data_IF_582153785031
#
_entry.id   IF_582153785031
#
_cell.length_a   1.000
_cell.length_b   1.000
_cell.length_c   1.000
_cell.angle_alpha   90.00
_cell.angle_beta   90.00
_cell.angle_gamma   90.00
#
_symmetry.space_group_name_H-M   'P 1'
#
loop_
_entity.id
_entity.type
_entity.pdbx_description
1 polymer ?
#
# COMPACT_ATOMS: atom_id res chain seq x y z
N UNK A 1 39.56 17.34 -13.07
CA UNK A 1 38.51 17.08 -11.78
C UNK A 1 37.85 15.70 -12.57
N UNK A 2 37.90 14.98 -11.19
CA UNK A 2 37.53 13.43 -11.55
C UNK A 2 35.65 13.05 -11.44
N UNK A 3 35.49 12.15 -12.29
CA UNK A 3 33.84 12.24 -12.31
C UNK A 3 33.38 10.80 -11.69
N UNK A 4 33.81 11.09 -10.56
CA UNK A 4 33.28 9.80 -9.70
C UNK A 4 33.01 9.95 -8.32
N UNK A 5 31.87 10.54 -8.06
CA UNK A 5 30.83 10.59 -6.70
C UNK A 5 29.65 10.55 -7.10
N UNK A 6 28.69 10.04 -7.88
CA UNK A 6 27.27 9.58 -8.07
C UNK A 6 27.01 8.78 -6.71
N UNK A 7 26.78 8.73 -5.70
CA UNK A 7 25.97 8.07 -4.96
C UNK A 7 24.59 7.87 -5.00
N UNK A 8 24.95 6.23 -5.07
CA UNK A 8 23.47 5.99 -5.19
C UNK A 8 22.57 6.17 -5.20
N UNK A 9 21.63 6.91 -4.84
CA UNK A 9 20.42 7.22 -3.82
C UNK A 9 19.95 5.87 -3.43
N UNK A 10 20.24 5.87 -2.11
CA UNK A 10 20.14 4.56 -1.10
C UNK A 10 18.15 4.21 -1.46
N UNK A 11 18.27 2.78 -2.33
CA UNK A 11 17.16 2.28 -2.63
C UNK A 11 16.48 2.61 -1.36
N UNK A 12 15.38 2.32 -0.71
CA UNK A 12 14.02 2.67 0.51
C UNK A 12 14.38 1.11 0.72
N UNK A 13 14.76 0.86 1.81
CA UNK A 13 14.47 -0.40 2.51
C UNK A 13 13.31 -1.22 2.92
N UNK A 14 12.63 -1.84 1.99
CA UNK A 14 11.13 -2.67 2.00
C UNK A 14 10.54 -2.53 3.53
N UNK A 15 8.98 -1.78 3.87
CA UNK A 15 8.60 -2.26 4.99
C UNK A 15 8.45 -3.76 5.08
N UNK A 16 7.84 -4.58 3.94
CA UNK A 16 7.55 -5.81 3.96
C UNK A 16 8.87 -6.71 3.00
N UNK A 17 9.78 -7.32 4.06
CA UNK A 17 10.79 -7.95 3.23
C UNK A 17 10.37 -9.30 1.86
N UNK A 18 9.04 -9.25 2.02
CA UNK A 18 8.29 -10.22 1.17
C UNK A 18 7.75 -9.22 -0.36
N UNK A 19 7.65 -7.89 0.34
CA UNK A 19 7.31 -7.14 -1.15
C UNK A 19 7.72 -6.81 -2.65
N UNK A 20 7.62 -7.36 -3.96
CA UNK A 20 8.55 -6.68 -4.49
C UNK A 20 8.26 -4.41 -5.45
N UNK A 21 7.31 -4.46 -4.45
CA UNK A 21 7.34 -2.85 -4.32
C UNK A 21 7.07 -2.14 -3.46
N UNK A 22 7.69 -1.02 -3.35
CA UNK A 22 7.82 -0.30 -2.25
C UNK A 22 7.04 1.33 -2.16
N UNK A 23 6.19 1.13 -1.32
CA UNK A 23 5.89 1.01 0.23
C UNK A 23 4.58 -0.11 -0.06
N UNK A 24 4.40 -1.31 0.15
CA UNK A 24 3.63 -2.31 0.05
C UNK A 24 3.05 -2.45 1.26
N UNK A 25 1.88 -2.33 2.05
CA UNK A 25 1.52 -2.76 3.43
C UNK A 25 0.47 -3.57 3.55
N UNK A 26 0.60 -4.48 4.01
CA UNK A 26 -0.42 -5.38 4.32
C UNK A 26 -1.17 -4.96 5.69
N UNK A 27 -2.49 -4.88 6.00
CA UNK A 27 -3.36 -4.34 6.93
C UNK A 27 -4.57 -5.48 6.97
N UNK A 28 -4.87 -5.63 8.91
CA UNK A 28 -5.94 -6.62 9.22
C UNK A 28 -6.61 -5.62 9.72
N UNK A 29 -7.93 -5.16 9.12
CA UNK A 29 -9.18 -4.29 9.51
C UNK A 29 -9.85 -5.41 11.01
N UNK A 30 -10.04 -5.31 11.82
CA UNK A 30 -11.05 -5.37 12.87
C UNK A 30 -12.45 -4.72 12.66
N UNK A 31 -13.90 -4.91 13.23
CA UNK A 31 -14.61 -4.37 12.94
C UNK A 31 -14.66 -3.19 13.85
N UNK A 32 -14.30 -3.41 14.85
CA UNK A 32 -14.73 -1.95 15.69
C UNK A 32 -13.87 -0.72 14.78
N UNK A 33 -13.09 -0.43 13.92
CA UNK A 33 -11.71 0.47 13.49
C UNK A 33 -12.34 0.62 12.33
N UNK A 34 -13.25 -0.40 11.51
CA UNK A 34 -13.97 -0.06 10.21
C UNK A 34 -15.18 0.58 10.54
N UNK A 35 -16.14 -0.06 12.02
CA UNK A 35 -17.08 1.08 12.57
C UNK A 35 -17.03 2.35 12.68
N UNK A 36 -16.08 2.55 13.05
CA UNK A 36 -15.66 4.10 13.69
C UNK A 36 -14.80 4.73 12.18
N UNK A 37 -14.15 4.07 11.49
CA UNK A 37 -14.33 5.06 10.27
C UNK A 37 -15.29 5.01 9.27
N UNK A 38 -15.67 4.26 9.20
CA UNK A 38 -16.84 4.59 8.61
C UNK A 38 -18.16 5.89 9.38
N UNK A 39 -18.59 5.65 10.44
CA UNK A 39 -19.30 7.09 10.90
C UNK A 39 -18.36 7.96 10.80
N UNK A 40 -16.87 8.21 10.74
CA UNK A 40 -15.94 9.41 11.07
C UNK A 40 -16.25 9.96 9.31
N UNK A 41 -16.64 8.98 8.79
CA UNK A 41 -15.99 9.34 7.00
C UNK A 41 -17.46 10.12 6.61
N UNK A 42 -18.63 9.78 7.29
CA UNK A 42 -19.86 10.04 7.01
C UNK A 42 -19.99 11.61 7.76
N UNK A 43 -20.05 11.59 9.09
CA UNK A 43 -19.98 12.79 10.11
C UNK A 43 -19.27 13.76 9.24
N UNK A 44 -18.05 13.53 9.13
CA UNK A 44 -17.15 14.43 8.59
C UNK A 44 -16.89 15.05 7.36
N UNK A 45 -17.21 13.88 6.16
CA UNK A 45 -17.00 14.01 4.81
C UNK A 45 -15.88 13.91 4.87
N UNK A 46 -15.14 13.57 5.08
CA UNK A 46 -13.56 13.03 5.08
C UNK A 46 -13.47 11.75 4.74
N UNK A 47 -12.26 11.30 3.70
CA UNK A 47 -12.10 10.01 3.97
C UNK A 47 -11.65 9.04 5.21
N UNK A 48 -11.72 8.39 5.44
CA UNK A 48 -10.71 7.95 6.45
C UNK A 48 -9.50 7.67 6.37
N UNK A 49 -8.54 7.47 6.99
CA UNK A 49 -7.16 6.50 6.94
C UNK A 49 -6.89 5.33 6.39
N UNK A 50 -8.00 4.44 6.56
CA UNK A 50 -8.23 3.10 6.22
C UNK A 50 -8.24 3.32 4.87
N UNK A 51 -8.87 3.68 4.17
CA UNK A 51 -9.49 4.47 2.72
C UNK A 51 -8.27 4.90 2.00
N UNK A 52 -7.53 6.03 2.63
CA UNK A 52 -6.61 6.83 1.81
C UNK A 52 -4.54 5.96 2.18
N UNK A 53 -4.90 5.23 2.52
CA UNK A 53 -3.70 4.07 2.59
C UNK A 53 -3.80 3.07 1.04
N UNK A 54 -5.03 2.50 1.23
CA UNK A 54 -5.54 1.70 -0.04
C UNK A 54 -4.81 2.70 -1.86
N UNK A 55 -5.22 4.03 -1.30
CA UNK A 55 -5.09 4.82 -2.69
C UNK A 55 -3.82 4.48 -3.44
N UNK A 56 -3.82 4.07 -4.40
CA UNK A 56 -2.53 3.78 -5.49
C UNK A 56 -1.61 2.50 -5.31
N UNK A 57 -2.34 1.73 -4.48
CA UNK A 57 -1.95 0.38 -4.48
C UNK A 57 -0.92 0.04 -3.14
N UNK A 58 -0.40 1.45 -2.04
CA UNK A 58 0.66 1.34 -1.01
C UNK A 58 0.09 0.30 0.15
N UNK A 59 -1.06 0.21 0.02
CA UNK A 59 -1.86 -1.10 0.84
C UNK A 59 -2.87 -1.65 0.41
N UNK A 60 -2.89 -3.00 1.13
CA UNK A 60 -3.85 -3.98 0.88
C UNK A 60 -4.44 -4.33 2.33
N UNK A 61 -5.69 -3.97 2.36
CA UNK A 61 -6.42 -4.32 3.51
C UNK A 61 -7.47 -5.55 3.67
N UNK A 62 -7.38 -6.93 4.59
CA UNK A 62 -7.57 -7.57 4.57
C UNK A 62 -8.48 -7.62 6.16
N UNK A 63 -9.88 -8.46 5.98
CA UNK A 63 -10.10 -8.81 7.29
C UNK A 63 -10.57 -10.24 7.50
N UNK A 64 -11.39 -10.50 8.37
CA UNK A 64 -12.02 -11.89 8.58
C UNK A 64 -13.51 -11.71 8.39
N UNK A 65 -14.15 -13.00 7.83
CA UNK A 65 -15.57 -13.46 7.31
C UNK A 65 -16.43 -12.48 8.55
N UNK A 66 -15.86 -12.81 9.18
CA UNK A 66 -16.92 -12.57 10.46
C UNK A 66 -17.16 -11.21 10.61
N UNK A 67 -16.30 -10.20 10.38
CA UNK A 67 -15.98 -8.65 10.58
C UNK A 67 -17.42 -8.01 9.37
N UNK A 68 -16.94 -8.76 8.23
CA UNK A 68 -18.56 -8.40 7.63
C UNK A 68 -19.52 -8.39 8.03
N UNK A 69 -20.17 -9.45 8.81
CA UNK A 69 -21.56 -9.72 9.49
C UNK A 69 -21.73 -9.29 10.30
N UNK A 70 -20.76 -8.87 11.54
CA UNK A 70 -20.39 -7.85 12.74
C UNK A 70 -20.85 -6.48 12.13
N UNK A 71 -19.92 -6.10 10.94
CA UNK A 71 -20.32 -4.78 10.74
C UNK A 71 -21.89 -4.84 10.05
N UNK A 72 -22.20 -5.40 9.55
CA UNK A 72 -23.83 -5.23 8.84
C UNK A 72 -24.80 -5.16 9.88
N UNK A 73 -24.93 -6.21 11.14
CA UNK A 73 -25.35 -6.26 12.35
C UNK A 73 -25.10 -5.26 13.17
N UNK A 74 -24.12 -4.84 13.74
CA UNK A 74 -23.71 -3.25 14.27
C UNK A 74 -24.17 -1.66 13.69
N UNK A 75 -24.58 -1.82 12.27
CA UNK A 75 -24.58 -0.57 11.47
C UNK A 75 -25.63 0.03 12.09
N UNK A 76 -27.19 -0.84 12.03
CA UNK A 76 -28.22 -0.12 12.83
C UNK A 76 -27.91 0.32 14.54
N UNK A 77 -27.17 -0.42 15.39
CA UNK A 77 -26.68 0.28 16.50
C UNK A 77 -26.34 1.43 16.89
N UNK A 78 -25.18 1.98 15.14
CA UNK A 78 -24.41 2.79 15.73
C UNK A 78 -25.48 3.99 14.95
N UNK A 79 -25.96 3.78 13.98
CA UNK A 79 -27.43 4.58 13.18
C UNK A 79 -28.44 4.69 14.52
N UNK A 80 -28.62 4.48 15.49
CA UNK A 80 -29.70 4.86 16.86
C UNK A 80 -28.95 5.56 17.75
N UNK A 81 -27.75 5.71 17.89
CA UNK A 81 -26.46 6.39 18.77
C UNK A 81 -25.87 7.20 17.93
N UNK A 82 -25.61 7.19 16.74
CA UNK A 82 -25.22 8.11 16.07
C UNK A 82 -25.98 9.85 15.58
N UNK A 83 -25.40 10.46 14.44
CA UNK A 83 -25.85 11.62 14.11
C UNK A 83 -26.51 11.43 12.35
N UNK A 84 -25.58 10.00 11.96
CA UNK A 84 -26.12 9.12 10.42
C UNK A 84 -26.88 8.16 10.51
N UNK A 85 -28.05 8.67 9.30
CA UNK A 85 -28.51 7.62 9.41
C UNK A 85 -28.07 6.16 8.85
N UNK A 86 -28.69 5.03 9.11
CA UNK A 86 -28.42 3.78 8.38
C UNK A 86 -28.68 3.55 7.22
N UNK A 87 -29.38 4.11 6.98
CA UNK A 87 -29.30 4.21 5.09
C UNK A 87 -27.96 4.90 4.25
N UNK A 88 -27.44 6.08 4.52
CA UNK A 88 -25.97 6.78 4.54
C UNK A 88 -25.01 5.53 5.14
N UNK A 89 -25.12 5.37 6.09
CA UNK A 89 -23.92 4.20 6.62
C UNK A 89 -23.80 3.57 6.01
N UNK A 90 -24.86 2.21 5.49
CA UNK A 90 -24.81 1.20 4.95
C UNK A 90 -24.15 1.52 3.66
N UNK A 91 -24.95 2.35 3.02
CA UNK A 91 -24.30 2.98 1.48
C UNK A 91 -23.04 3.33 1.38
N UNK A 92 -22.42 4.00 2.34
CA UNK A 92 -20.83 4.39 2.26
C UNK A 92 -20.41 3.13 2.63
N UNK A 93 -20.57 2.07 3.33
CA UNK A 93 -20.05 1.31 3.73
C UNK A 93 -20.02 0.02 2.29
N UNK A 94 -20.95 -0.22 1.86
CA UNK A 94 -20.76 -0.46 0.62
C UNK A 94 -20.26 -0.01 -0.39
N UNK A 95 -20.19 0.94 -1.12
CA UNK A 95 -19.44 2.01 -1.98
C UNK A 95 -18.39 1.83 -1.66
N UNK A 96 -17.90 2.56 -0.82
CA UNK A 96 -15.80 3.01 -0.39
C UNK A 96 -15.17 1.60 0.51
N UNK A 97 -15.55 1.39 0.90
CA UNK A 97 -14.96 0.02 1.98
C UNK A 97 -14.94 -1.25 1.61
N UNK A 98 -16.23 -1.67 0.95
CA UNK A 98 -16.71 -3.30 0.29
C UNK A 98 -15.22 -3.43 -0.92
N UNK A 99 -15.22 -2.72 -1.94
CA UNK A 99 -14.13 -2.60 -2.85
C UNK A 99 -12.77 -2.29 -2.25
N UNK A 100 -12.18 -1.84 -0.86
CA UNK A 100 -11.28 -1.51 -0.46
C UNK A 100 -10.75 -2.61 0.80
N UNK A 101 -11.54 -3.50 0.79
CA UNK A 101 -11.22 -4.82 1.61
C UNK A 101 -11.58 -6.19 0.48
N UNK A 102 -10.44 -7.11 1.28
CA UNK A 102 -10.46 -8.39 1.22
C UNK A 102 -11.35 -9.35 2.47
N UNK A 103 -11.79 -10.06 2.12
CA UNK A 103 -12.48 -10.76 2.95
C UNK A 103 -12.15 -12.08 3.41
N UNK A 104 -11.73 -12.91 4.41
CA UNK A 104 -10.88 -14.08 4.20
C UNK A 104 -12.13 -15.05 5.33
N UNK A 105 -12.01 -15.93 4.13
CA UNK A 105 -12.47 -17.07 5.16
C UNK A 105 -11.60 -18.14 5.96
N UNK A 106 -11.69 -17.97 7.42
CA UNK A 106 -10.56 -18.43 8.08
C UNK A 106 -10.81 -20.12 8.72
N UNK A 107 -10.13 -20.69 8.25
CA UNK A 107 -10.07 -22.07 8.24
C UNK A 107 -9.46 -23.09 10.37
N UNK A 108 -9.93 -23.64 10.84
CA UNK A 108 -9.20 -23.96 12.33
C UNK A 108 -8.33 -24.80 12.17
N UNK A 109 -7.80 -24.88 10.88
CA UNK A 109 -7.35 -26.11 10.26
C UNK A 109 -5.13 -25.68 10.88
N UNK A 110 -5.17 -24.65 11.64
CA UNK A 110 -4.02 -24.20 11.81
C UNK A 110 -3.95 -24.41 13.20
N UNK A 111 -2.83 -25.22 13.77
CA UNK A 111 -2.82 -25.96 14.78
C UNK A 111 -2.58 -24.81 16.15
N UNK A 112 -2.71 -24.97 17.54
CA UNK A 112 -2.65 -23.55 18.56
C UNK A 112 -1.86 -23.13 18.18
N UNK A 113 -1.83 -21.87 18.52
CA UNK A 113 -0.89 -20.59 18.02
C UNK A 113 -1.23 -19.60 19.80
N UNK A 114 0.10 -19.54 20.34
CA UNK A 114 0.03 -19.34 22.02
C UNK A 114 -0.58 -17.62 21.99
N UNK A 115 -0.37 -16.86 20.88
CA UNK A 115 -0.66 -15.47 20.85
C UNK A 115 -2.54 -15.54 20.75
N UNK A 116 -2.69 -16.45 19.44
CA UNK A 116 -4.02 -16.28 19.18
C UNK A 116 -4.67 -17.12 20.26
N UNK A 117 -4.02 -18.09 21.08
CA UNK A 117 -4.76 -18.80 22.25
C UNK A 117 -4.71 -17.38 23.76
N UNK A 118 -3.86 -16.51 23.57
CA UNK A 118 -4.14 -15.23 24.57
C UNK A 118 -5.42 -14.12 24.11
N UNK A 119 -6.31 -14.55 22.99
CA UNK A 119 -7.12 -13.49 22.88
C UNK A 119 -8.36 -14.40 23.55
N UNK A 120 -9.22 -13.20 24.33
CA UNK A 120 -9.85 -13.96 25.29
C UNK A 120 -11.12 -13.50 24.58
N UNK A 121 -11.29 -12.87 24.07
CA UNK A 121 -12.72 -12.86 22.94
C UNK A 121 -12.52 -13.64 21.96
N UNK A 122 -13.59 -14.52 22.08
CA UNK A 122 -13.92 -15.45 20.79
C UNK A 122 -13.85 -14.68 19.35
N UNK A 123 -14.74 -13.98 19.46
CA UNK A 123 -15.17 -13.60 18.14
C UNK A 123 -13.47 -12.62 17.68
N UNK A 124 -12.91 -12.49 18.22
CA UNK A 124 -12.01 -11.49 17.70
C UNK A 124 -10.70 -12.82 17.30
N UNK A 125 -10.66 -13.80 17.71
CA UNK A 125 -9.87 -15.28 17.56
C UNK A 125 -9.83 -14.91 15.66
N UNK A 126 -10.70 -15.40 14.85
CA UNK A 126 -10.66 -14.94 13.21
C UNK A 126 -9.46 -13.75 12.55
N UNK A 127 -9.24 -12.86 13.39
CA UNK A 127 -8.64 -11.63 13.42
C UNK A 127 -7.49 -11.84 13.75
N UNK A 128 -7.18 -12.44 14.72
CA UNK A 128 -5.77 -13.13 15.36
C UNK A 128 -5.46 -13.91 14.02
N UNK A 129 -5.85 -15.28 14.05
CA UNK A 129 -5.63 -15.61 13.18
C UNK A 129 -5.13 -15.68 11.15
N UNK A 130 -5.96 -14.34 11.17
CA UNK A 130 -5.09 -13.87 10.05
C UNK A 130 -4.50 -13.26 9.82
N UNK A 131 -4.12 -12.22 10.96
CA UNK A 131 -2.96 -11.65 11.51
C UNK A 131 -2.03 -12.30 11.37
N UNK A 132 -1.43 -13.99 12.21
CA UNK A 132 -0.84 -14.76 11.79
C UNK A 132 -0.43 -15.36 10.81
N UNK A 133 -1.45 -15.95 9.85
CA UNK A 133 -1.42 -16.07 8.21
C UNK A 133 -0.74 -15.51 7.48
N UNK A 134 -0.84 -14.50 7.36
CA UNK A 134 0.02 -13.08 6.61
C UNK A 134 0.70 -12.30 6.81
N UNK A 135 1.18 -12.62 8.53
CA UNK A 135 2.74 -11.49 9.07
C UNK A 135 3.73 -11.79 7.87
N UNK A 136 4.28 -10.19 7.53
CA UNK A 136 3.99 -9.14 8.68
C UNK A 136 3.05 -8.46 8.30
N UNK A 137 2.12 -8.09 8.96
CA UNK A 137 1.14 -6.77 9.22
C UNK A 137 0.75 -5.94 9.93
N UNK A 138 -0.14 -5.09 10.08
CA UNK A 138 -0.36 -4.08 10.80
C UNK A 138 -1.86 -4.46 11.12
N UNK A 139 -2.59 -4.68 12.45
CA UNK A 139 -3.70 -5.10 12.85
C UNK A 139 -4.26 -3.56 13.00
N UNK A 140 -5.39 -3.04 12.94
CA UNK A 140 -6.22 -1.96 13.37
C UNK A 140 -7.06 -2.38 13.91
N UNK A 141 -7.25 -2.21 15.19
CA UNK A 141 -8.19 -2.15 16.37
C UNK A 141 -8.06 -1.60 17.41
N UNK A 142 -8.85 -1.07 18.05
CA UNK A 142 -9.40 -0.50 19.35
C UNK A 142 -8.89 -1.41 20.72
N UNK A 143 -9.54 -2.77 20.10
CA UNK A 143 -10.03 -3.73 21.12
C UNK A 143 -8.85 -4.22 22.02
N UNK A 144 -8.85 -4.17 23.28
CA UNK A 144 -7.89 -5.01 24.44
C UNK A 144 -7.59 -6.42 24.23
N UNK A 145 -8.83 -6.91 23.67
CA UNK A 145 -8.27 -8.50 23.46
C UNK A 145 -7.65 -8.51 21.97
N UNK A 146 -7.32 -8.09 21.28
CA UNK A 146 -6.20 -7.54 20.20
C UNK A 146 -5.16 -6.99 20.70
N UNK A 147 -4.82 -6.34 21.16
CA UNK A 147 -3.81 -5.59 21.89
C UNK A 147 -3.63 -5.94 23.42
N UNK A 148 -3.67 -6.44 23.98
CA UNK A 148 -3.11 -7.87 25.57
C UNK A 148 -2.53 -8.60 24.72
N UNK A 149 -2.66 -9.37 23.49
CA UNK A 149 -1.85 -10.49 23.18
C UNK A 149 -0.61 -9.77 21.93
N UNK A 150 -0.91 -8.74 22.17
CA UNK A 150 0.18 -7.90 21.18
C UNK A 150 0.02 -8.30 19.27
N UNK A 151 -1.24 -7.97 19.05
CA UNK A 151 -1.54 -7.84 17.40
C UNK A 151 -1.77 -6.50 16.91
N UNK A 152 -2.63 -5.70 18.07
CA UNK A 152 -2.60 -4.66 18.18
C UNK A 152 -2.21 -3.22 18.39
N UNK A 153 -1.28 -2.59 17.84
CA UNK A 153 -0.73 -1.86 18.61
C UNK A 153 -1.74 -0.86 19.52
N UNK A 154 -0.83 -0.07 20.60
CA UNK A 154 -1.87 0.32 21.88
C UNK A 154 -2.41 2.02 21.03
N UNK A 155 -1.92 2.49 19.51
CA UNK A 155 -2.43 3.65 19.32
C UNK A 155 -2.64 3.09 17.67
N UNK A 156 -3.76 2.40 16.48
CA UNK A 156 -2.67 2.28 15.46
C UNK A 156 -3.49 3.35 14.47
N UNK A 157 -3.98 4.36 15.05
CA UNK A 157 -4.45 5.29 14.28
C UNK A 157 -3.27 6.22 13.71
N UNK A 158 -2.00 6.31 14.66
CA UNK A 158 -0.40 7.13 14.23
C UNK A 158 0.08 5.63 13.38
N UNK A 159 0.09 4.89 13.50
CA UNK A 159 0.51 3.30 12.65
C UNK A 159 0.18 3.96 11.16
N UNK A 160 -1.39 4.50 11.12
CA UNK A 160 -2.12 4.50 9.88
C UNK A 160 -1.65 5.59 9.09
N UNK A 161 -1.39 6.74 10.61
CA UNK A 161 -0.70 8.03 9.73
C UNK A 161 0.57 7.58 8.96
N UNK A 162 1.01 6.99 10.12
CA UNK A 162 2.45 7.20 9.39
C UNK A 162 2.90 6.27 7.49
N UNK A 163 1.57 5.76 7.52
CA UNK A 163 1.84 4.99 6.08
C UNK A 163 1.36 6.23 5.44
N UNK A 164 0.60 6.86 5.66
CA UNK A 164 -0.09 8.41 4.69
C UNK A 164 0.97 9.42 4.43
N UNK A 165 1.75 9.72 5.72
CA UNK A 165 3.09 10.19 5.60
C UNK A 165 4.08 9.75 4.84
N UNK A 166 3.97 8.29 4.67
CA UNK A 166 4.60 7.60 3.13
C UNK A 166 4.55 8.13 2.12
N UNK A 167 3.41 7.62 1.67
CA UNK A 167 2.46 7.80 0.65
C UNK A 167 2.32 9.45 -0.11
N UNK A 168 2.24 10.40 1.29
CA UNK A 168 2.60 11.67 0.72
C UNK A 168 3.93 12.41 0.34
N UNK A 169 4.99 11.44 1.16
CA UNK A 169 5.90 11.82 0.71
C UNK A 169 6.35 11.45 -0.69
N UNK A 170 6.06 10.02 -1.16
CA UNK A 170 6.33 9.79 -2.40
C UNK A 170 5.62 10.25 -3.62
N UNK A 171 4.45 10.44 -3.29
CA UNK A 171 3.51 11.51 -4.16
C UNK A 171 3.95 13.34 -4.50
N UNK A 172 4.82 13.70 -3.24
CA UNK A 172 5.64 14.82 -3.09
C UNK A 172 6.66 14.44 -4.18
N UNK A 173 7.31 13.41 -3.93
CA UNK A 173 8.64 13.75 -4.40
C UNK A 173 8.20 12.99 -6.03
N UNK A 174 7.48 12.40 -6.39
CA UNK A 174 7.02 12.49 -7.87
C UNK A 174 6.27 13.78 -8.66
N UNK A 175 5.82 14.80 -7.76
CA UNK A 175 5.27 15.91 -8.25
C UNK A 175 6.32 17.00 -8.64
N UNK A 176 7.59 16.96 -7.33
CA UNK A 176 8.50 17.66 -7.30
C UNK A 176 9.40 17.57 -8.49
N UNK A 177 9.97 16.18 -8.56
CA UNK A 177 10.61 15.93 -10.33
C UNK A 177 9.89 15.93 -11.62
N UNK A 178 8.16 15.91 -11.58
CA UNK A 178 7.13 16.52 -12.69
C UNK A 178 7.55 17.73 -12.47
N UNK A 179 7.61 18.36 -11.60
CA UNK A 179 7.33 20.31 -12.00
C UNK A 179 9.17 20.56 -12.22
N UNK A 180 9.68 19.68 -11.99
CA UNK A 180 11.62 20.41 -12.42
C UNK A 180 11.86 19.94 -13.74
N UNK A 181 10.81 18.77 -14.34
CA UNK A 181 11.12 18.91 -15.50
C UNK A 181 10.00 19.14 -16.80
N UNK A 182 9.19 19.89 -16.21
CA UNK A 182 7.96 20.52 -16.88
C UNK A 182 8.79 21.69 -17.65
N UNK A 183 9.54 22.64 -17.67
CA UNK A 183 10.41 23.35 -18.68
C UNK A 183 10.89 22.73 -19.69
N UNK A 184 11.39 21.40 -19.46
CA UNK A 184 11.75 20.45 -20.65
C UNK A 184 10.86 19.80 -21.66
N UNK A 185 9.84 19.23 -20.68
CA UNK A 185 8.58 18.78 -21.69
C UNK A 185 7.53 19.85 -22.37
N UNK A 186 7.27 20.62 -21.61
CA UNK A 186 7.15 21.89 -22.48
C UNK A 186 7.81 22.50 -23.65
N UNK A 187 8.98 22.39 -23.88
CA UNK A 187 9.62 22.76 -24.94
C UNK A 187 9.47 21.95 -26.29
N UNK A 188 9.44 20.32 -26.04
CA UNK A 188 9.03 19.23 -26.61
C UNK A 188 7.92 19.08 -27.16
N UNK A 189 6.79 19.98 -26.23
CA UNK A 189 5.06 19.50 -26.86
C UNK A 189 5.16 21.34 -27.69
N UNK A 190 5.97 22.27 -27.17
CA UNK A 190 5.80 23.52 -28.52
C UNK A 190 6.27 22.88 -29.89
N UNK A 191 7.37 22.08 -29.64
CA UNK A 191 8.42 21.79 -31.04
C UNK A 191 7.43 21.10 -31.95
N UNK A 192 7.21 19.72 -30.94
CA UNK A 192 5.98 19.46 -32.11
C UNK A 192 4.80 20.09 -32.70
N UNK A 193 4.23 20.72 -31.71
CA UNK A 193 3.02 21.40 -32.17
C UNK A 193 3.24 22.48 -33.34
N UNK A 194 4.86 23.27 -32.96
CA UNK A 194 4.56 24.50 -34.19
C UNK A 194 5.15 23.96 -35.58
N UNK A 195 6.10 22.36 -35.32
CA UNK A 195 6.50 21.91 -36.25
C UNK A 195 5.28 21.19 -37.60
N UNK A 196 4.00 20.43 -36.40
CA UNK A 196 2.84 20.22 -37.38
C UNK A 196 2.08 21.07 -38.32
N UNK A 197 2.38 22.83 -37.19
CA UNK A 197 1.17 23.63 -38.13
C UNK A 197 2.25 24.40 -39.25
N UNK A 198 3.56 24.21 -38.97
CA UNK A 198 4.53 24.83 -40.07
C UNK A 198 5.02 24.09 -41.34
N UNK A 199 4.91 22.71 -41.16
CA UNK A 199 5.24 21.89 -42.33
C UNK A 199 6.88 21.62 -41.85
N UNK A 200 7.41 22.59 -41.10
CA UNK A 200 8.74 22.18 -40.81
C UNK A 200 9.33 21.05 -39.99
N UNK A 201 10.53 20.32 -40.32
CA UNK A 201 10.77 19.05 -39.51
C UNK A 201 10.63 19.30 -37.96
N UNK A 202 10.52 18.42 -37.28
CA UNK A 202 10.57 18.66 -35.72
C UNK A 202 12.30 18.84 -35.58
N UNK A 203 13.08 17.92 -35.86
CA UNK A 203 14.92 18.05 -35.91
C UNK A 203 15.61 19.64 -36.37
N UNK A 204 15.10 19.87 -37.29
CA UNK A 204 15.11 21.63 -37.68
C UNK A 204 14.91 22.54 -36.54
N UNK A 205 13.70 22.50 -36.10
CA UNK A 205 12.91 23.33 -34.36
C UNK A 205 13.73 22.60 -33.68
N UNK A 206 14.55 21.82 -33.60
CA UNK A 206 15.20 21.24 -32.45
C UNK A 206 16.86 21.74 -32.84
N UNK A 207 16.93 21.51 -33.42
CA UNK A 207 18.44 22.29 -34.14
C UNK A 207 18.47 23.68 -33.46
N UNK A 208 17.48 24.63 -33.92
CA UNK A 208 17.39 26.22 -33.64
C UNK A 208 16.88 26.42 -32.45
N UNK A 209 16.25 25.64 -31.62
CA UNK A 209 16.06 25.87 -30.08
C UNK A 209 17.78 25.61 -29.56
N UNK A 210 18.35 24.30 -30.04
CA UNK A 210 19.61 24.00 -29.54
C UNK A 210 20.53 25.07 -29.53
N UNK A 211 20.60 25.60 -30.70
CA UNK A 211 21.88 26.58 -31.42
C UNK A 211 21.34 27.90 -30.73
N UNK A 212 20.27 28.02 -30.70
CA UNK A 212 19.59 29.33 -29.77
C UNK A 212 19.86 29.59 -28.24
N UNK A 213 19.90 28.25 -27.29
CA UNK A 213 20.01 27.99 -26.57
C UNK A 213 21.77 27.84 -26.30
N UNK A 214 22.60 27.65 -27.10
CA UNK A 214 24.00 27.19 -26.85
C UNK A 214 24.47 29.18 -26.91
N UNK A 215 23.86 29.85 -28.04
CA UNK A 215 24.31 31.33 -28.24
C UNK A 215 23.52 32.07 -26.68
N UNK A 216 22.37 31.67 -26.33
CA UNK A 216 21.77 32.69 -25.44
C UNK A 216 22.73 32.24 -24.52
N UNK A 217 23.86 31.17 -24.21
CA UNK A 217 24.71 30.83 -23.19
C UNK A 217 25.96 31.21 -23.31
N UNK A 218 26.24 32.15 -24.23
CA UNK A 218 27.35 32.45 -24.53
C UNK A 218 27.50 33.91 -23.89
N UNK A 219 26.45 34.27 -23.14
CA UNK A 219 26.92 35.54 -22.51
C UNK A 219 27.19 35.52 -20.68
N UNK A 220 28.04 36.12 -20.39
CA UNK A 220 28.75 35.36 -19.24
C UNK A 220 27.48 35.74 -17.25
N UNK A 221 26.45 36.59 -18.00
CA UNK A 221 25.76 37.51 -17.33
C UNK A 221 24.46 36.55 -16.95
N UNK A 222 24.16 36.18 -18.59
CA UNK A 222 23.04 35.29 -18.30
C UNK A 222 23.31 33.85 -17.85
N UNK A 223 24.69 33.44 -18.19
CA UNK A 223 25.04 31.74 -17.19
C UNK A 223 24.88 31.97 -16.21
N UNK A 224 25.18 33.41 -15.03
CA UNK A 224 25.09 33.26 -14.07
C UNK A 224 23.35 33.23 -13.51
N UNK A 225 22.69 34.13 -14.27
CA UNK A 225 20.71 33.62 -14.25
C UNK A 225 20.40 32.52 -14.04
N UNK A 226 20.99 31.83 -15.10
CA UNK A 226 20.69 30.23 -15.68
C UNK A 226 21.01 29.40 -14.84
N UNK A 227 22.39 29.61 -13.98
CA UNK A 227 22.96 28.90 -13.20
C UNK A 227 22.30 29.14 -11.82
N UNK A 228 22.11 30.30 -11.42
CA UNK A 228 21.24 30.73 -9.77
C UNK A 228 20.12 30.37 -9.92
N UNK A 229 19.61 30.45 -11.08
CA UNK A 229 17.84 29.55 -10.95
C UNK A 229 18.36 28.15 -11.28
N UNK A 230 19.04 27.50 -11.74
CA UNK A 230 19.57 26.32 -11.72
C UNK A 230 19.73 25.62 -10.00
N UNK A 231 20.53 26.52 -9.32
CA UNK A 231 20.86 25.96 -8.17
C UNK A 231 19.91 26.41 -7.06
N UNK A 232 19.02 27.41 -6.83
CA UNK A 232 17.69 27.26 -6.35
C UNK A 232 16.98 26.45 -6.56
N UNK A 233 16.65 26.19 -7.75
CA UNK A 233 16.20 25.02 -8.26
C UNK A 233 16.01 23.46 -7.11
N UNK A 234 17.36 23.22 -7.76
CA UNK A 234 18.18 21.99 -7.09
C UNK A 234 18.22 22.17 -5.66
N UNK A 235 18.01 23.39 -5.02
CA UNK A 235 18.17 23.57 -3.14
C UNK A 235 16.49 23.27 -3.22
N UNK A 236 15.74 23.98 -3.94
CA UNK A 236 14.36 23.49 -3.05
C UNK A 236 14.00 22.22 -3.90
N UNK A 237 14.53 21.43 -4.53
CA UNK A 237 14.02 20.05 -5.16
C UNK A 237 15.05 18.90 -3.94
N UNK A 238 16.07 19.42 -3.72
CA UNK A 238 17.25 18.72 -2.77
C UNK A 238 16.44 19.29 -1.05
N UNK A 239 16.12 19.84 -0.41
CA UNK A 239 15.53 20.06 0.46
C UNK A 239 14.24 19.42 0.79
N UNK A 240 13.00 19.55 0.07
CA UNK A 240 12.01 18.53 -0.16
C UNK A 240 12.32 17.18 -0.09
N UNK A 241 12.99 16.54 -1.13
CA UNK A 241 13.70 15.51 -1.22
C UNK A 241 13.77 15.09 -0.15
N UNK A 242 14.99 15.66 0.66
CA UNK A 242 15.52 15.38 1.86
C UNK A 242 14.48 15.45 3.10
N UNK A 243 13.76 15.99 3.19
CA UNK A 243 12.72 16.06 4.14
C UNK A 243 11.60 15.01 3.98
N UNK A 244 11.17 14.68 2.75
CA UNK A 244 10.37 13.66 2.17
C UNK A 244 11.04 12.17 2.82
N UNK A 245 11.99 12.15 2.51
CA UNK A 245 13.41 10.90 2.59
C UNK A 245 13.32 10.83 4.26
N UNK A 246 13.22 11.72 5.12
CA UNK A 246 13.43 11.71 6.54
C UNK A 246 11.99 11.05 7.25
N UNK A 247 11.27 11.50 6.28
CA UNK A 247 9.95 11.72 7.20
C UNK A 247 9.54 10.27 6.64
N UNK A 248 10.04 9.95 5.52
CA UNK A 248 10.08 7.94 5.22
C UNK A 248 10.02 6.92 6.31
N UNK A 249 11.93 7.55 6.55
CA UNK A 249 12.44 6.65 7.62
C UNK A 249 11.87 6.55 8.67
N UNK A 250 11.62 7.84 9.52
CA UNK A 250 10.80 8.00 10.61
C UNK A 250 9.68 6.81 10.66
N UNK A 251 8.81 7.07 9.21
CA UNK A 251 7.16 6.03 9.55
C UNK A 251 7.64 4.78 9.38
N UNK A 252 8.81 4.52 8.63
CA UNK A 252 8.78 3.06 8.25
C UNK A 252 9.51 2.56 9.93
N UNK A 253 10.38 3.14 10.54
CA UNK A 253 10.46 2.86 11.76
C UNK A 253 9.34 2.56 12.63
N UNK A 254 8.70 3.47 13.17
CA UNK A 254 7.24 3.50 13.49
C UNK A 254 6.65 2.38 13.27
N UNK A 255 6.46 2.01 11.95
CA UNK A 255 5.63 0.85 11.39
C UNK A 255 6.52 -0.28 11.46
N UNK A 256 7.82 -0.38 12.02
CA UNK A 256 8.41 -1.62 12.46
C UNK A 256 7.69 -2.04 14.07
N UNK A 257 7.89 -0.93 14.83
CA UNK A 257 7.07 -1.17 16.23
C UNK A 257 5.83 -2.09 16.23
N UNK A 258 4.68 -1.70 15.17
CA UNK A 258 4.20 -1.98 15.12
C UNK A 258 3.17 -3.02 14.51
N UNK A 259 4.70 -4.12 13.55
CA UNK A 259 3.99 -4.80 12.83
C UNK A 259 3.76 -6.12 13.89
N UNK A 260 3.11 -7.10 13.39
CA UNK A 260 3.38 -8.55 14.09
C UNK A 260 4.03 -9.22 13.38
N UNK A 261 5.00 -9.87 13.65
CA UNK A 261 6.05 -10.42 13.15
C UNK A 261 5.38 -11.76 12.84
N UNK A 262 5.85 -12.43 11.26
CA UNK A 262 6.36 -13.37 11.20
C UNK A 262 6.55 -14.52 11.66
N UNK A 263 6.39 -15.83 11.84
CA UNK A 263 6.85 -17.31 12.39
C UNK A 263 8.65 -17.03 11.51
N UNK A 264 9.75 -17.67 12.90
CA UNK A 264 11.19 -17.75 12.27
C UNK A 264 10.80 -19.39 10.85
N UNK A 265 9.81 -20.05 11.29
CA UNK A 265 9.67 -21.00 10.16
C UNK A 265 7.88 -21.13 9.97
N UNK A 266 8.01 -20.28 8.53
CA UNK A 266 6.82 -20.10 8.50
C UNK A 266 6.07 -21.39 7.11
N UNK A 267 4.83 -22.03 7.81
CA UNK A 267 4.14 -22.90 7.34
C UNK A 267 4.90 -22.67 5.44
N UNK A 268 3.78 -24.11 4.41
CA UNK A 268 3.90 -24.30 3.74
C UNK A 268 2.33 -22.95 3.34
N UNK A 269 1.11 -23.58 3.83
CA UNK A 269 0.10 -22.48 3.94
C UNK A 269 0.84 -21.14 3.86
N UNK A 270 1.54 -20.71 5.09
CA UNK A 270 1.63 -19.11 5.44
C UNK A 270 2.24 -18.90 4.39
N UNK A 271 3.37 -19.63 3.98
CA UNK A 271 4.02 -18.73 2.50
C UNK A 271 3.31 -18.33 1.60
N UNK A 272 2.27 -19.78 1.41
CA UNK A 272 1.44 -19.26 0.26
C UNK A 272 0.47 -18.02 0.56
N UNK A 273 -0.08 -17.81 1.50
CA UNK A 273 -0.93 -16.11 2.10
C UNK A 273 -0.02 -15.13 2.10
N UNK A 274 1.21 -15.39 2.68
CA UNK A 274 2.61 -14.51 2.49
C UNK A 274 1.81 -14.06 1.48
N UNK A 275 2.41 -14.74 0.30
CA UNK A 275 2.97 -14.47 -0.91
C UNK A 275 1.88 -13.48 -1.55
N UNK A 276 0.06 -14.65 -1.64
CA UNK A 276 -1.15 -14.16 -2.23
C UNK A 276 -1.32 -12.52 -1.54
N UNK A 277 -1.24 -12.16 -0.14
CA UNK A 277 -1.33 -10.96 0.43
C UNK A 277 -0.78 -10.17 -0.24
N UNK A 278 0.26 -10.21 -0.44
CA UNK A 278 0.82 -8.91 -1.26
C UNK A 278 0.74 -8.59 -3.04
N UNK A 279 -0.54 -9.49 -3.43
CA UNK A 279 -0.75 -9.39 -4.62
C UNK A 279 -2.10 -8.44 -4.74
N UNK A 280 -1.65 -7.21 -5.69
CA UNK A 280 -3.19 -6.94 -6.28
C UNK A 280 -3.66 -7.87 -7.16
N UNK A 281 -3.23 -8.52 -8.25
CA UNK A 281 -3.57 -9.48 -9.20
C UNK A 281 -3.67 -10.93 -8.50
N UNK A 282 -4.81 -11.68 -9.29
CA UNK A 282 -5.05 -12.98 -9.22
C UNK A 282 -3.36 -14.18 -9.60
N UNK A 283 -3.21 -14.75 -8.94
CA UNK A 283 -1.28 -15.87 -9.54
C UNK A 283 -1.81 -17.12 -9.63
N UNK A 284 -1.41 -17.59 -10.54
CA UNK A 284 -1.00 -19.21 -10.81
C UNK A 284 -0.35 -19.72 -9.91
N UNK A 285 -0.58 -20.99 -9.32
CA UNK A 285 0.39 -21.92 -8.46
C UNK A 285 1.70 -21.83 -8.87
N UNK A 286 1.92 -21.95 -10.33
CA UNK A 286 3.50 -21.55 -10.42
C UNK A 286 3.97 -20.44 -9.93
N UNK A 287 3.50 -18.89 -10.55
CA UNK A 287 3.66 -18.08 -9.78
C UNK A 287 4.37 -17.35 -8.63
N UNK A 288 3.21 -18.25 -7.47
CA UNK A 288 3.09 -18.57 -6.05
C UNK A 288 4.25 -18.99 -5.96
N UNK A 289 4.85 -20.22 -6.43
CA UNK A 289 5.46 -20.97 -6.43
C UNK A 289 7.10 -20.22 -6.19
N UNK A 290 7.41 -19.72 -7.67
CA UNK A 290 8.18 -19.00 -7.80
C UNK A 290 8.58 -17.97 -7.07
N UNK A 291 7.66 -16.55 -6.47
CA UNK A 291 7.53 -15.67 -5.69
C UNK A 291 8.40 -16.72 -3.93
N UNK A 292 7.57 -17.94 -3.70
CA UNK A 292 7.81 -18.44 -2.44
C UNK A 292 9.06 -18.59 -2.78
N UNK A 293 9.96 -19.03 -3.40
CA UNK A 293 11.32 -19.48 -3.84
C UNK A 293 11.89 -17.84 -3.93
N UNK A 294 11.87 -17.03 -4.37
CA UNK A 294 12.88 -15.48 -4.61
C UNK A 294 12.34 -15.36 -2.73
N UNK A 295 11.69 -14.93 -2.09
CA UNK A 295 11.28 -14.61 -0.62
C UNK A 295 11.61 -15.64 0.49
N UNK A 296 11.90 -17.15 0.21
CA UNK A 296 12.05 -17.68 0.92
C UNK A 296 13.24 -18.41 0.65
N UNK A 297 14.39 -18.30 0.98
CA UNK A 297 15.73 -18.55 0.33
C UNK A 297 15.84 -19.78 1.78
N UNK A 298 15.82 -19.64 2.91
CA UNK A 298 15.88 -20.41 3.69
C UNK A 298 15.38 -21.75 4.64
N UNK A 299 14.32 -21.70 3.58
CA UNK A 299 13.47 -22.71 4.19
C UNK A 299 13.66 -24.02 2.91
N UNK A 300 12.96 -25.08 3.22
CA UNK A 300 12.55 -26.13 2.18
C UNK A 300 11.84 -25.45 1.11
N UNK A 301 11.87 -25.86 -0.03
CA UNK A 301 11.67 -25.32 -1.62
C UNK A 301 10.67 -26.38 -1.45
N UNK A 302 9.19 -25.25 -1.26
CA UNK A 302 7.78 -25.48 -1.86
C UNK A 302 7.82 -26.26 -3.29
N UNK A 303 7.45 -27.28 -3.98
CA UNK A 303 6.97 -27.89 -4.66
C UNK A 303 5.37 -27.10 -5.25
N UNK A 304 5.45 -26.91 -7.08
CA UNK A 304 4.02 -26.59 -7.34
C UNK A 304 2.71 -27.42 -6.55
N UNK A 305 3.30 -28.64 -7.33
CA UNK A 305 2.17 -29.65 -6.40
C UNK A 305 1.92 -29.36 -4.84
N UNK A 306 2.32 -28.96 -4.06
CA UNK A 306 2.21 -28.96 -2.62
C UNK A 306 1.65 -27.38 -2.60
N UNK A 307 1.77 -26.42 -3.29
CA UNK A 307 1.20 -25.19 -3.25
C UNK A 307 -0.24 -24.89 -3.71
N UNK A 308 -0.08 -26.04 -5.03
CA UNK A 308 -1.87 -26.28 -5.70
C UNK A 308 -2.56 -27.38 -4.31
N UNK A 309 -2.19 -27.92 -4.09
CA UNK A 309 -2.70 -28.59 -2.14
C UNK A 309 -3.21 -27.94 -1.62
N UNK A 310 -2.40 -26.68 -0.95
CA UNK A 310 -2.50 -25.70 -0.10
C UNK A 310 -3.84 -24.97 -0.40
N UNK A 311 -3.67 -24.33 -1.87
CA UNK A 311 -4.25 -23.31 -2.78
C UNK A 311 -6.08 -24.45 -2.75
N UNK A 312 -5.84 -25.54 -2.74
CA UNK A 312 -7.26 -26.19 -3.08
C UNK A 312 -7.92 -26.84 -1.66
N UNK A 313 -7.22 -26.71 -1.01
CA UNK A 313 -7.57 -27.16 0.67
C UNK A 313 -8.20 -25.99 1.56
N UNK A 314 -7.16 -24.55 1.57
CA UNK A 314 -7.77 -24.15 2.41
C UNK A 314 -8.67 -22.99 1.97
N UNK A 315 -9.52 -22.73 2.70
CA UNK A 315 -10.65 -21.96 2.58
C UNK A 315 -10.39 -20.36 2.50
N UNK A 316 -9.03 -19.99 3.24
CA UNK A 316 -8.49 -18.27 2.90
C UNK A 316 -8.21 -18.24 1.22
N UNK A 317 -8.14 -19.44 0.96
CA UNK A 317 -7.67 -18.92 -0.79
C UNK A 317 -8.67 -19.05 -1.85
N UNK A 318 -8.88 -18.37 -2.49
CA UNK A 318 -9.94 -17.93 -3.41
C UNK A 318 -9.82 -18.05 -4.84
N UNK A 319 -10.21 -18.85 -5.48
CA UNK A 319 -9.86 -18.98 -7.52
C UNK A 319 -11.00 -18.04 -7.94
N UNK A 320 -10.54 -17.11 -8.41
CA UNK A 320 -11.61 -16.07 -9.11
C UNK A 320 -11.25 -15.77 -10.53
N UNK A 321 -10.11 -16.71 -11.27
CA UNK A 321 -10.19 -16.64 -12.45
C UNK A 321 -9.62 -18.27 -12.72
N UNK A 322 -10.38 -19.27 -14.06
CA UNK A 322 -9.09 -20.62 -14.51
C UNK A 322 -7.85 -20.56 -14.19
N UNK A 323 -7.93 -21.16 -13.07
CA UNK A 323 -6.64 -21.69 -12.42
C UNK A 323 -5.52 -20.33 -11.32
N UNK A 324 -6.37 -19.10 -11.41
CA UNK A 324 -6.05 -17.69 -10.81
C UNK A 324 -6.40 -17.75 -9.47
N UNK A 325 -5.71 -17.81 -8.61
CA UNK A 325 -6.04 -17.16 -6.72
C UNK A 325 -5.22 -16.16 -5.94
N UNK A 326 -6.56 -15.91 -5.13
CA UNK A 326 -5.85 -14.92 -4.51
C UNK A 326 -6.38 -15.11 -3.06
N UNK A 327 -5.86 -14.44 -1.85
CA UNK A 327 -6.15 -14.47 -0.52
C UNK A 327 -7.83 -14.02 -0.73
N UNK A 328 -8.38 -14.40 0.50
CA UNK A 328 -10.08 -13.71 0.07
C UNK A 328 -10.44 -13.68 -0.73
N UNK A 329 -11.75 -12.90 -1.15
CA UNK A 329 -12.69 -12.41 -1.44
C UNK A 329 -13.08 -11.23 -1.54
N UNK A 330 -13.41 -10.40 -2.71
CA UNK A 330 -14.04 -9.25 -3.02
C UNK A 330 -15.44 -10.42 -2.51
N UNK A 331 -16.33 -8.87 -2.07
CA UNK A 331 -17.70 -8.85 -1.35
C UNK A 331 -18.82 -7.89 -2.28
N UNK A 332 -19.77 -8.01 -3.04
CA UNK A 332 -20.61 -7.63 -3.30
C UNK A 332 -21.91 -7.20 -2.19
N UNK A 333 -22.48 -5.66 -2.53
CA UNK A 333 -23.26 -5.30 -1.75
C UNK A 333 -24.47 -6.26 -1.24
N UNK A 334 -25.15 -6.49 -0.08
CA UNK A 334 -26.09 -7.30 0.43
C UNK A 334 -27.15 -6.99 -0.31
N UNK A 335 -28.20 -7.29 -0.97
CA UNK A 335 -29.69 -7.28 -1.65
C UNK A 335 -30.14 -6.86 -0.21
N UNK A 336 -31.05 -5.63 0.08
CA UNK A 336 -31.56 -5.68 0.70
C UNK A 336 -32.74 -5.87 0.77
#
# INVERSE_FOLDING_TARGET
MTEDQRTPLARPTPLDPYSSSAPHLVGVVDTNALLSSIENDCRKGFRSRLLRMTDGGTATLYAADHVLDETYEHLPRMAKHGLVSLATLRAHFEAEYLPALRFVTMSDVDGPDAQVLAITDTDDVPTGRLAKLIAPCVVFSDDRHLKRPGFAPKDWQRAAKSVLDITEGLRGQAVAVNAAVLPARGAVGLVKLLGRQAGISPWAIGAVVLGGGALLLKKPDRRKAVASFAVRAFEVVGTKLEAGAAQERLGVEKLREVIVATSSQPTIRQRVAITLARQNEPLLAAEVQELIQAHFRDGPGATTKEVRAVLEEGTEFVRVERYRWQLGREVAPRSS
#
